data_IF_062752910810
#
_entry.id   IF_062752910810
#
_cell.length_a   1.000
_cell.length_b   1.000
_cell.length_c   1.000
_cell.angle_alpha   90.00
_cell.angle_beta   90.00
_cell.angle_gamma   90.00
#
_symmetry.space_group_name_H-M   'P 1'
#
loop_
_entity.id
_entity.type
_entity.pdbx_description
1 polymer ?
#
# COMPACT_ATOMS: atom_id res chain seq x y z
N UNK A 1 18.76 28.20 16.03
CA UNK A 1 17.41 27.98 16.53
C UNK A 1 16.91 27.69 17.80
N UNK A 2 16.09 29.25 18.11
CA UNK A 2 14.95 29.32 19.30
C UNK A 2 14.77 27.98 20.07
N UNK A 3 15.17 27.63 21.20
CA UNK A 3 14.37 26.67 21.76
C UNK A 3 12.68 26.71 22.09
N UNK A 4 12.38 25.85 21.75
CA UNK A 4 10.65 25.91 22.05
C UNK A 4 9.91 26.38 22.97
N UNK A 5 10.80 26.24 24.04
CA UNK A 5 10.23 26.72 25.22
C UNK A 5 10.66 28.32 25.26
N UNK A 6 11.35 28.74 24.72
CA UNK A 6 11.96 29.96 24.58
C UNK A 6 11.10 31.27 24.19
N UNK A 7 10.30 30.40 23.26
CA UNK A 7 9.48 31.53 21.78
C UNK A 7 8.62 31.40 22.60
N UNK A 8 7.74 30.51 23.48
CA UNK A 8 6.71 30.96 24.31
C UNK A 8 7.19 31.93 25.62
N UNK A 9 7.63 31.66 26.11
CA UNK A 9 8.06 32.44 27.69
C UNK A 9 8.48 34.01 26.67
N UNK A 10 9.11 34.49 25.83
CA UNK A 10 9.34 35.38 24.95
C UNK A 10 8.35 36.30 24.62
N UNK A 11 7.27 35.65 23.97
CA UNK A 11 5.50 35.85 23.67
C UNK A 11 5.18 35.90 25.24
N UNK A 12 4.81 35.32 26.00
CA UNK A 12 4.21 35.44 27.51
C UNK A 12 4.13 36.86 28.15
N UNK A 13 6.15 37.34 28.04
CA UNK A 13 6.59 38.09 28.97
C UNK A 13 6.24 38.97 27.90
N UNK A 14 6.49 39.41 26.70
CA UNK A 14 5.68 40.37 25.73
C UNK A 14 4.16 40.59 25.88
N UNK A 15 3.85 40.01 26.26
CA UNK A 15 1.83 39.80 26.42
C UNK A 15 2.49 40.67 27.57
N UNK A 16 2.88 40.50 28.95
CA UNK A 16 2.68 40.34 30.07
C UNK A 16 2.98 42.21 29.68
N UNK A 17 4.22 42.40 29.51
CA UNK A 17 4.81 43.54 29.16
C UNK A 17 3.96 44.88 28.87
N UNK A 18 3.37 44.62 27.38
CA UNK A 18 2.16 45.43 27.07
C UNK A 18 1.42 45.11 27.54
N UNK A 19 0.63 44.56 28.11
CA UNK A 19 -0.54 44.41 28.87
C UNK A 19 -0.42 45.95 30.33
N UNK A 20 0.70 45.26 31.06
CA UNK A 20 1.10 46.76 31.95
C UNK A 20 1.18 48.28 31.76
N UNK A 21 1.90 47.97 30.21
CA UNK A 21 1.90 49.12 30.01
C UNK A 21 0.37 49.91 29.28
N UNK A 22 -0.61 49.33 29.10
CA UNK A 22 -1.61 49.74 28.18
C UNK A 22 -2.54 49.82 29.68
N UNK A 23 -2.82 49.65 30.70
CA UNK A 23 -3.04 49.25 32.07
C UNK A 23 -2.86 49.98 33.43
N UNK A 24 -1.32 50.44 33.38
CA UNK A 24 -0.90 51.34 34.31
C UNK A 24 -1.76 52.12 34.94
N UNK A 25 -2.34 52.75 35.90
CA UNK A 25 -3.33 53.73 36.09
C UNK A 25 -2.61 54.90 36.56
N UNK A 26 -0.76 54.78 36.85
CA UNK A 26 -0.44 55.57 37.15
C UNK A 26 -0.33 56.56 36.10
N UNK A 27 -0.27 56.57 34.46
CA UNK A 27 -0.14 56.85 33.68
C UNK A 27 -1.27 58.14 32.91
N UNK A 28 -2.28 57.64 34.30
CA UNK A 28 -3.93 58.84 33.91
C UNK A 28 -3.08 60.22 34.45
N UNK A 29 -2.39 60.63 34.78
CA UNK A 29 -2.02 62.11 36.04
C UNK A 29 -0.50 62.58 35.47
N UNK A 30 0.41 61.58 34.67
CA UNK A 30 1.68 62.40 34.48
C UNK A 30 1.39 63.43 33.24
N UNK A 31 2.36 64.35 33.92
CA UNK A 31 2.29 66.06 32.72
C UNK A 31 3.41 65.28 31.65
N UNK A 32 4.33 64.38 31.30
CA UNK A 32 5.00 63.89 30.13
C UNK A 32 4.02 63.05 29.36
N UNK A 33 2.92 63.08 29.03
CA UNK A 33 1.78 62.32 28.10
C UNK A 33 2.87 61.70 27.01
N UNK A 34 2.96 62.28 26.21
CA UNK A 34 4.41 62.02 24.80
C UNK A 34 5.50 60.56 24.95
N UNK A 35 6.18 60.81 26.05
CA UNK A 35 7.20 60.22 26.81
C UNK A 35 6.18 58.35 26.90
N UNK A 36 5.21 58.77 27.89
CA UNK A 36 4.37 57.68 28.28
C UNK A 36 3.76 56.98 26.87
N UNK A 37 3.33 57.69 25.93
CA UNK A 37 2.63 56.79 24.69
C UNK A 37 3.64 56.37 24.06
N UNK A 38 4.83 56.86 23.48
CA UNK A 38 5.91 56.42 23.28
C UNK A 38 6.89 54.90 23.97
N UNK A 39 6.17 54.80 25.01
CA UNK A 39 7.13 53.64 25.96
C UNK A 39 5.22 52.61 25.63
N UNK A 40 4.46 53.20 25.55
CA UNK A 40 3.20 51.71 25.05
C UNK A 40 3.38 51.24 23.90
N UNK A 41 3.67 52.24 22.65
CA UNK A 41 3.91 52.04 21.57
C UNK A 41 5.11 50.72 20.93
N UNK A 42 6.29 51.37 21.77
CA UNK A 42 7.08 50.10 22.11
C UNK A 42 7.10 48.70 22.51
N UNK A 43 6.22 48.59 23.59
CA UNK A 43 6.13 47.60 24.12
C UNK A 43 4.76 46.79 23.23
N UNK A 44 3.71 47.49 22.87
CA UNK A 44 3.02 46.70 21.66
C UNK A 44 3.91 46.36 20.46
N UNK A 45 4.83 47.05 19.95
CA UNK A 45 5.26 46.31 18.34
C UNK A 45 6.72 45.66 18.67
N UNK A 46 6.53 45.42 20.30
CA UNK A 46 7.55 44.38 20.69
C UNK A 46 7.06 42.72 20.67
N UNK A 47 6.13 43.59 21.35
CA UNK A 47 4.51 42.57 21.58
C UNK A 47 4.59 41.76 20.28
N UNK A 48 3.82 42.51 19.11
CA UNK A 48 3.68 42.19 17.72
C UNK A 48 5.05 41.23 17.30
N UNK A 49 6.05 41.78 17.44
CA UNK A 49 7.33 40.92 16.31
C UNK A 49 7.42 39.46 17.39
N UNK A 50 6.97 39.44 18.62
CA UNK A 50 7.51 38.43 19.25
C UNK A 50 6.08 37.53 18.78
N UNK A 51 5.06 37.89 18.54
CA UNK A 51 3.99 36.82 17.76
C UNK A 51 4.00 36.45 16.69
N UNK A 52 4.87 37.17 15.82
CA UNK A 52 5.02 36.92 14.21
C UNK A 52 6.19 36.15 14.22
N UNK A 53 6.97 36.57 15.46
CA UNK A 53 8.72 35.09 15.64
C UNK A 53 8.14 33.95 15.91
N UNK A 54 6.88 33.49 16.76
CA UNK A 54 6.17 32.57 17.25
C UNK A 54 5.04 31.92 16.41
N UNK A 55 5.08 32.44 15.44
CA UNK A 55 3.93 32.44 14.95
C UNK A 55 4.52 31.23 13.30
N UNK A 56 5.80 32.48 12.97
CA UNK A 56 6.51 31.44 12.24
C UNK A 56 7.12 30.21 12.59
N UNK A 57 8.05 30.23 13.80
CA UNK A 57 8.38 29.14 14.77
C UNK A 57 7.41 27.86 14.54
N UNK A 58 6.29 27.64 14.62
CA UNK A 58 5.12 26.65 14.34
C UNK A 58 4.76 26.62 13.54
N UNK A 59 4.54 27.50 12.46
CA UNK A 59 4.57 27.20 10.78
C UNK A 59 5.43 26.35 10.19
N UNK A 60 6.94 26.70 10.78
CA UNK A 60 7.94 26.15 10.02
C UNK A 60 8.11 24.64 10.17
N UNK A 61 7.59 24.60 11.77
CA UNK A 61 7.90 23.17 12.73
C UNK A 61 6.87 21.93 12.01
N UNK A 62 5.40 22.85 11.80
CA UNK A 62 4.45 22.16 10.72
C UNK A 62 4.85 21.94 9.65
N UNK A 63 5.28 22.79 9.15
CA UNK A 63 5.64 22.27 7.30
C UNK A 63 6.86 21.09 7.66
N UNK A 64 7.91 21.02 8.36
CA UNK A 64 8.89 19.94 8.65
C UNK A 64 8.15 18.49 8.50
N UNK A 65 7.30 18.73 9.32
CA UNK A 65 6.16 17.19 10.11
C UNK A 65 5.66 17.12 8.98
N UNK A 66 5.05 17.89 8.04
CA UNK A 66 4.18 17.34 6.80
C UNK A 66 5.09 16.56 5.88
N UNK A 67 6.37 16.92 5.49
CA UNK A 67 6.95 16.59 4.49
C UNK A 67 7.57 15.36 5.01
N UNK A 68 7.22 15.10 6.52
CA UNK A 68 7.61 13.60 6.68
C UNK A 68 6.81 12.49 6.98
N UNK A 69 5.35 12.85 7.14
CA UNK A 69 4.29 12.42 7.24
C UNK A 69 4.04 11.61 6.11
N UNK A 70 4.44 11.88 4.82
CA UNK A 70 4.33 10.92 3.90
C UNK A 70 4.85 9.94 3.40
N UNK A 71 6.47 10.26 3.60
CA UNK A 71 7.67 8.81 3.72
C UNK A 71 7.47 8.22 5.12
N UNK A 72 6.62 8.31 6.36
CA UNK A 72 6.50 7.70 7.25
C UNK A 72 5.04 6.64 6.56
N UNK A 73 4.27 7.32 5.64
CA UNK A 73 3.28 6.41 5.56
C UNK A 73 3.96 4.99 4.43
N UNK A 74 4.97 5.85 3.57
CA UNK A 74 5.24 4.98 2.49
C UNK A 74 6.20 3.88 3.15
N UNK A 75 7.10 4.03 4.39
CA UNK A 75 7.73 2.79 5.10
C UNK A 75 7.14 1.96 5.54
N UNK A 76 5.99 2.82 6.62
CA UNK A 76 4.91 1.74 6.86
C UNK A 76 3.91 0.66 6.10
N UNK A 77 4.23 1.52 4.55
CA UNK A 77 3.65 0.13 3.52
C UNK A 77 4.04 -0.65 3.13
N UNK A 78 5.69 -0.31 3.04
CA UNK A 78 6.94 -0.38 2.23
C UNK A 78 7.02 -2.03 3.75
N UNK A 79 7.13 -1.91 4.66
CA UNK A 79 7.32 -3.10 6.15
C UNK A 79 5.76 -4.01 5.65
N UNK A 80 4.91 -3.10 5.70
CA UNK A 80 3.50 -4.34 5.78
C UNK A 80 4.00 -5.35 4.15
N UNK A 81 4.03 -4.66 2.83
CA UNK A 81 4.43 -5.54 1.67
C UNK A 81 5.63 -6.18 1.63
N UNK A 82 6.65 -5.89 2.41
CA UNK A 82 7.84 -7.05 2.57
C UNK A 82 7.63 -8.38 3.28
N UNK A 83 6.86 -8.21 4.98
CA UNK A 83 6.12 -8.77 5.42
C UNK A 83 5.30 -9.94 4.86
N UNK A 84 4.02 -9.29 3.89
CA UNK A 84 3.26 -10.01 3.46
C UNK A 84 3.88 -10.78 2.55
N UNK A 85 4.74 -10.65 1.65
CA UNK A 85 5.62 -10.49 0.91
C UNK A 85 6.38 -12.02 1.80
N UNK A 86 6.76 -12.35 2.54
CA UNK A 86 7.94 -13.21 2.96
C UNK A 86 6.41 -14.46 3.67
N UNK A 87 5.46 -13.73 3.86
CA UNK A 87 4.46 -14.71 4.22
C UNK A 87 4.11 -15.76 3.29
N UNK A 88 3.86 -14.66 1.96
CA UNK A 88 3.56 -15.47 0.77
C UNK A 88 4.44 -16.74 0.48
N UNK A 89 6.19 -16.51 0.50
CA UNK A 89 7.15 -16.86 -0.22
C UNK A 89 6.72 -18.05 0.79
N UNK A 90 6.90 -18.35 2.11
CA UNK A 90 6.68 -19.42 3.40
C UNK A 90 5.72 -20.26 2.73
N UNK A 91 4.37 -19.62 2.38
CA UNK A 91 3.20 -20.47 2.21
C UNK A 91 3.85 -21.29 0.41
N UNK A 92 3.88 -20.44 -0.18
CA UNK A 92 4.25 -21.10 -1.81
C UNK A 92 5.31 -22.61 -1.35
N UNK A 93 6.36 -22.25 -0.41
CA UNK A 93 7.49 -23.02 -0.37
C UNK A 93 6.80 -24.37 0.45
N UNK A 94 5.94 -24.37 1.28
CA UNK A 94 4.94 -25.58 2.12
C UNK A 94 4.67 -26.43 1.08
N UNK A 95 3.76 -25.17 -0.14
CA UNK A 95 2.66 -26.00 -1.11
C UNK A 95 3.78 -26.95 -1.96
N UNK A 96 5.04 -26.35 -2.73
CA UNK A 96 6.05 -26.90 -3.69
C UNK A 96 6.79 -28.20 -2.58
N UNK A 97 6.56 -28.44 -1.36
CA UNK A 97 7.10 -29.45 -0.42
C UNK A 97 6.16 -30.17 -0.40
N UNK A 98 5.01 -30.09 -0.61
CA UNK A 98 4.12 -31.34 -0.39
C UNK A 98 3.45 -31.71 -1.94
N UNK A 99 3.65 -30.63 -3.07
CA UNK A 99 3.78 -31.40 -4.60
C UNK A 99 4.90 -32.45 -4.99
N UNK A 100 6.38 -31.94 -4.37
CA UNK A 100 7.14 -32.92 -4.46
C UNK A 100 6.94 -34.69 -3.43
N UNK A 101 6.19 -34.08 -2.70
CA UNK A 101 5.64 -35.29 -1.93
C UNK A 101 4.87 -36.56 -2.55
N UNK A 102 4.24 -35.69 -3.06
CA UNK A 102 2.92 -36.26 -3.88
C UNK A 102 3.66 -37.11 -5.01
N UNK A 103 4.73 -36.32 -5.96
CA UNK A 103 5.03 -36.40 -6.82
C UNK A 103 5.91 -37.81 -6.29
N UNK A 104 6.84 -38.09 -5.30
CA UNK A 104 7.19 -39.26 -5.25
C UNK A 104 6.28 -40.55 -4.82
N UNK A 105 5.15 -40.09 -3.92
CA UNK A 105 4.00 -40.92 -3.51
C UNK A 105 3.70 -42.03 -5.12
N UNK A 106 3.18 -40.93 -6.52
CA UNK A 106 2.85 -41.28 -7.52
C UNK A 106 3.99 -42.21 -7.92
N UNK A 107 5.11 -41.64 -7.90
CA UNK A 107 6.37 -42.73 -8.81
C UNK A 107 7.07 -44.14 -7.98
N UNK A 108 6.86 -44.43 -6.83
CA UNK A 108 6.44 -44.96 -5.93
C UNK A 108 5.93 -46.58 -6.38
N UNK A 109 4.58 -45.78 -6.63
CA UNK A 109 3.66 -46.59 -7.38
C UNK A 109 3.34 -47.24 -8.48
N UNK A 110 4.24 -46.22 -9.39
CA UNK A 110 4.18 -46.70 -10.68
C UNK A 110 5.40 -47.74 -11.14
N UNK A 111 6.28 -48.06 -10.10
CA UNK A 111 7.62 -48.56 -10.42
C UNK A 111 7.26 -50.39 -9.07
N UNK A 112 5.56 -50.36 -8.96
CA UNK A 112 5.37 -51.32 -8.62
C UNK A 112 5.53 -52.30 -9.94
N UNK A 113 6.37 -53.80 -9.79
CA UNK A 113 6.49 -54.71 -11.34
C UNK A 113 5.19 -55.52 -11.08
N UNK A 114 4.08 -55.66 -11.13
CA UNK A 114 2.83 -56.29 -11.64
C UNK A 114 2.80 -56.60 -12.79
N UNK A 115 3.90 -58.10 -12.99
CA UNK A 115 3.75 -58.79 -14.19
C UNK A 115 1.99 -59.27 -13.39
N UNK A 116 1.22 -59.45 -15.37
CA UNK A 116 0.30 -60.05 -15.30
C UNK A 116 0.35 -59.93 -17.18
N UNK A 117 1.12 -60.96 -17.88
CA UNK A 117 0.66 -61.02 -19.09
C UNK A 117 -0.86 -61.55 -19.63
N UNK A 118 -1.56 -60.38 -20.13
CA UNK A 118 -2.58 -60.72 -20.63
C UNK A 118 -2.32 -61.35 -21.94
N UNK A 119 -3.10 -62.40 -22.11
CA UNK A 119 -2.90 -63.59 -23.55
C UNK A 119 -4.12 -62.76 -24.53
N UNK A 120 -3.08 -62.49 -25.80
CA UNK A 120 -3.60 -61.73 -26.59
C UNK A 120 -4.77 -62.86 -27.82
N UNK A 121 -6.19 -62.27 -27.84
CA UNK A 121 -6.55 -63.29 -28.83
C UNK A 121 -6.03 -62.93 -30.23
N UNK A 122 -5.41 -63.33 -31.08
CA UNK A 122 -4.76 -63.57 -32.54
C UNK A 122 -6.10 -62.96 -33.46
N UNK A 123 -6.20 -62.29 -34.06
CA UNK A 123 -7.56 -61.62 -35.45
C UNK A 123 -6.67 -62.38 -36.64
N UNK A 124 -7.64 -63.00 -37.43
CA UNK A 124 -6.88 -63.71 -38.69
C UNK A 124 -6.43 -62.46 -39.37
N UNK A 125 -5.75 -62.73 -40.59
CA UNK A 125 -5.09 -61.23 -41.56
C UNK A 125 -5.94 -61.83 -42.99
N UNK A 126 -6.42 -60.88 -43.48
CA UNK A 126 -7.46 -60.65 -44.73
C UNK A 126 -7.97 -59.18 -44.95
N UNK A 127 -7.64 -58.08 -45.34
CA UNK A 127 -7.28 -58.15 -46.59
C UNK A 127 -7.05 -56.70 -47.13
N UNK A 128 -6.28 -56.06 -47.70
CA UNK A 128 -5.85 -55.29 -49.00
C UNK A 128 -6.16 -53.85 -49.16
N UNK A 129 -5.53 -52.63 -49.71
CA UNK A 129 -6.04 -51.95 -49.68
C UNK A 129 -6.16 -50.77 -50.81
N UNK A 130 -6.48 -49.36 -50.49
CA UNK A 130 -6.57 -48.07 -51.12
C UNK A 130 -6.35 -46.77 -50.42
N UNK A 131 -6.21 -45.40 -50.74
CA UNK A 131 -4.99 -44.89 -51.66
C UNK A 131 -5.05 -43.55 -51.48
N UNK A 132 -4.09 -43.44 -50.94
CA UNK A 132 -3.43 -42.06 -51.32
C UNK A 132 -4.48 -40.49 -51.61
N UNK A 133 -3.64 -39.19 -51.56
CA UNK A 133 -3.49 -37.90 -50.42
C UNK A 133 -4.12 -36.59 -50.83
N UNK A 134 -4.00 -35.36 -50.16
CA UNK A 134 -4.01 -34.17 -50.74
C UNK A 134 -3.62 -33.45 -49.83
N UNK A 135 -3.07 -32.07 -50.03
CA UNK A 135 -2.19 -31.31 -49.92
C UNK A 135 -2.90 -30.06 -49.26
N UNK A 136 -2.33 -28.98 -48.58
CA UNK A 136 -2.63 -27.79 -48.51
C UNK A 136 -2.81 -27.01 -47.04
N UNK A 137 -1.65 -26.34 -46.60
CA UNK A 137 -1.68 -25.18 -46.91
C UNK A 137 -2.53 -24.19 -46.04
N UNK A 138 -1.93 -23.21 -45.10
CA UNK A 138 -1.93 -21.43 -44.90
C UNK A 138 -2.68 -21.51 -43.79
N UNK A 139 -1.62 -21.03 -42.70
CA UNK A 139 -1.97 -19.79 -41.75
C UNK A 139 -2.89 -19.61 -40.74
N UNK A 140 -3.12 -19.19 -39.78
CA UNK A 140 -3.20 -18.46 -38.47
C UNK A 140 -4.34 -17.50 -38.96
N UNK A 141 -5.35 -17.51 -38.20
CA UNK A 141 -5.13 -16.33 -36.84
C UNK A 141 -6.51 -16.53 -35.57
N UNK A 142 -6.04 -16.72 -34.16
CA UNK A 142 -7.43 -16.05 -33.34
C UNK A 142 -8.48 -15.47 -33.42
N UNK A 143 -9.27 -16.68 -32.65
CA UNK A 143 -10.68 -15.87 -32.73
C UNK A 143 -11.71 -16.99 -31.82
N UNK A 144 -11.91 -16.37 -30.47
CA UNK A 144 -12.80 -16.41 -29.47
C UNK A 144 -14.41 -17.43 -29.84
N UNK A 145 -14.31 -18.08 -29.55
CA UNK A 145 -16.06 -18.54 -28.91
C UNK A 145 -16.03 -19.95 -28.42
N UNK A 146 -16.67 -19.80 -27.21
CA UNK A 146 -16.46 -21.45 -26.82
C UNK A 146 -17.64 -21.97 -27.31
N UNK A 147 -18.00 -23.52 -27.54
CA UNK A 147 -18.63 -24.66 -27.79
C UNK A 147 -17.81 -25.86 -27.55
N UNK A 148 -18.49 -26.56 -26.52
CA UNK A 148 -18.52 -27.95 -26.33
C UNK A 148 -17.38 -28.93 -26.06
N UNK A 149 -16.62 -28.96 -25.24
CA UNK A 149 -16.39 -30.36 -24.54
C UNK A 149 -16.70 -30.23 -23.64
N UNK A 150 -16.78 -31.67 -22.87
CA UNK A 150 -17.45 -32.00 -21.39
C UNK A 150 -15.69 -32.96 -21.14
N UNK A 151 -14.75 -31.78 -20.54
CA UNK A 151 -13.51 -32.18 -20.07
C UNK A 151 -13.88 -32.51 -18.49
N UNK A 152 -12.61 -33.08 -17.63
CA UNK A 152 -13.00 -33.13 -16.28
C UNK A 152 -13.13 -31.23 -15.74
N UNK A 153 -12.19 -30.53 -16.32
CA UNK A 153 -12.14 -28.90 -15.69
C UNK A 153 -13.88 -28.47 -15.72
N UNK A 154 -14.69 -28.91 -16.15
CA UNK A 154 -15.60 -28.07 -15.97
C UNK A 154 -16.45 -28.13 -14.95
N UNK A 155 -16.13 -28.28 -13.47
CA UNK A 155 -16.20 -28.99 -12.20
C UNK A 155 -15.70 -27.05 -11.97
N UNK A 156 -14.47 -26.71 -12.53
CA UNK A 156 -13.83 -25.31 -11.76
C UNK A 156 -14.47 -24.19 -12.26
N UNK A 157 -15.10 -23.66 -13.74
CA UNK A 157 -15.71 -22.76 -13.74
C UNK A 157 -16.97 -22.46 -13.07
N UNK A 158 -17.47 -23.35 -12.59
CA UNK A 158 -18.89 -23.22 -11.10
C UNK A 158 -18.51 -22.63 -9.88
N UNK A 159 -17.48 -22.78 -9.21
CA UNK A 159 -16.54 -22.04 -8.28
C UNK A 159 -16.19 -20.78 -8.56
N UNK A 160 -15.91 -20.36 -9.59
CA UNK A 160 -15.71 -18.73 -9.48
C UNK A 160 -16.25 -17.34 -9.62
N UNK A 161 -17.98 -18.04 -9.92
CA UNK A 161 -18.73 -16.39 -9.55
C UNK A 161 -19.53 -16.21 -8.72
N UNK A 162 -19.10 -16.68 -7.49
CA UNK A 162 -19.20 -15.93 -6.45
C UNK A 162 -18.21 -14.90 -5.56
N UNK A 163 -16.75 -14.73 -6.25
CA UNK A 163 -16.68 -13.40 -5.67
C UNK A 163 -16.63 -12.61 -5.92
N UNK A 164 -16.87 -11.69 -5.39
CA UNK A 164 -16.98 -9.99 -4.99
C UNK A 164 -16.96 -9.04 -6.47
N UNK A 165 -17.80 -8.60 -6.75
CA UNK A 165 -18.14 -7.00 -6.64
C UNK A 165 -18.90 -6.59 -5.89
N UNK A 166 -18.68 -5.19 -5.24
CA UNK A 166 -19.35 -4.60 -4.59
C UNK A 166 -20.17 -3.42 -5.77
N UNK A 167 -21.63 -3.36 -5.46
CA UNK A 167 -22.51 -2.68 -6.26
C UNK A 167 -21.99 -0.54 -6.05
N UNK A 168 -21.58 -0.47 -6.92
CA UNK A 168 -21.28 1.28 -6.68
C UNK A 168 -22.69 2.13 -6.67
N UNK A 169 -23.69 2.26 -6.35
CA UNK A 169 -24.74 2.87 -5.83
C UNK A 169 -25.81 2.58 -4.76
N UNK A 170 -24.99 2.80 -3.76
CA UNK A 170 -26.26 3.68 -2.67
C UNK A 170 -25.30 4.64 -1.78
#
# INVERSE_FOLDING_TARGET
MASSNHIVDDFENSFQACLAAVTNPDYFYVRDSEEVKTGVEQTIQRFLDVAKQMESFFLQKRLVLSAQKSEQIVMEDNTELKNELARKEQLLQKYNEKILYWQSLLNDTSNTPGQQPQPQPQAPPGSTPQGMPTQGQQSMPMGSSAQGLPGPLAYLERTTSNIGMPDPRR
#
